data_IF_362259349140
#
_entry.id   IF_362259349140
#
_cell.length_a   1.000
_cell.length_b   1.000
_cell.length_c   1.000
_cell.angle_alpha   90.00
_cell.angle_beta   90.00
_cell.angle_gamma   90.00
#
_symmetry.space_group_name_H-M   'P 1'
#
loop_
_entity.id
_entity.type
_entity.pdbx_description
1 polymer ?
#
# COMPACT_ATOMS: atom_id res chain seq x y z
N UNK A 1 -2.40 -1.51 20.76
CA UNK A 1 -1.07 -1.02 20.81
C UNK A 1 -0.97 -0.57 19.65
N UNK A 2 -0.61 0.59 19.19
CA UNK A 2 -0.74 1.01 18.04
C UNK A 2 0.79 0.97 17.42
N UNK A 3 1.75 0.58 18.08
CA UNK A 3 3.19 1.12 17.94
C UNK A 3 3.48 -0.01 16.93
N UNK A 4 4.43 0.34 15.70
CA UNK A 4 5.17 -0.96 15.20
C UNK A 4 6.21 -1.34 15.94
N UNK A 5 6.35 -3.02 16.06
CA UNK A 5 7.21 -3.52 17.01
C UNK A 5 7.96 -4.47 16.15
N UNK A 6 8.14 -4.38 14.67
CA UNK A 6 9.53 -5.22 14.06
C UNK A 6 9.21 -4.61 12.44
N UNK A 7 10.19 -4.21 12.60
CA UNK A 7 10.41 -3.85 11.29
C UNK A 7 11.64 -4.22 10.02
N UNK A 8 11.39 -4.85 8.84
CA UNK A 8 12.58 -5.63 8.49
C UNK A 8 12.96 -4.68 6.72
N UNK A 9 13.80 -4.79 6.47
CA UNK A 9 14.60 -4.83 5.36
C UNK A 9 14.94 -6.10 4.62
N UNK A 10 15.07 -6.43 3.09
CA UNK A 10 15.77 -6.98 2.78
C UNK A 10 16.22 -7.25 1.42
N UNK A 11 17.54 -6.66 0.71
CA UNK A 11 18.12 -7.08 0.02
C UNK A 11 18.31 -8.50 -1.05
N UNK A 12 17.84 -8.36 -2.00
CA UNK A 12 18.47 -9.65 -2.98
C UNK A 12 19.33 -8.91 -4.10
N UNK A 13 20.04 -9.31 -4.59
CA UNK A 13 21.04 -9.20 -5.84
C UNK A 13 21.24 -10.38 -6.27
N UNK A 14 21.84 -10.82 -7.70
CA UNK A 14 22.04 -11.53 -8.61
C UNK A 14 22.88 -10.85 -10.02
N UNK A 15 23.46 -11.33 -10.49
CA UNK A 15 24.60 -11.14 -11.63
C UNK A 15 24.54 -13.17 -11.88
N UNK A 16 23.84 -12.84 -13.73
CA UNK A 16 24.49 -13.75 -14.09
C UNK A 16 24.36 -13.58 -16.01
N UNK A 17 25.61 -13.76 -16.87
CA UNK A 17 25.54 -14.25 -17.95
C UNK A 17 25.36 -12.28 -18.55
N UNK A 18 25.37 -11.72 -17.97
CA UNK A 18 25.24 -10.30 -18.65
C UNK A 18 23.45 -9.64 -18.23
N UNK A 19 23.21 -10.14 -17.28
CA UNK A 19 21.59 -10.16 -16.70
C UNK A 19 22.28 -9.35 -15.30
N UNK A 20 21.63 -8.47 -14.50
CA UNK A 20 21.84 -8.25 -13.07
C UNK A 20 20.46 -7.84 -12.76
N UNK A 21 20.16 -8.50 -11.83
CA UNK A 21 18.81 -8.04 -11.04
C UNK A 21 19.19 -7.57 -9.42
N UNK A 22 18.77 -6.59 -9.03
CA UNK A 22 18.54 -6.56 -7.60
C UNK A 22 17.59 -5.95 -6.68
N UNK A 23 16.41 -6.62 -5.90
CA UNK A 23 15.31 -6.34 -5.29
C UNK A 23 15.34 -5.80 -3.55
N UNK A 24 14.88 -4.88 -3.17
CA UNK A 24 14.99 -4.07 -2.18
C UNK A 24 13.20 -4.47 -1.06
N UNK A 25 13.14 -5.06 -0.36
CA UNK A 25 12.09 -5.49 0.24
C UNK A 25 12.17 -4.43 1.54
N UNK A 26 10.80 -3.93 1.76
CA UNK A 26 10.45 -2.97 3.19
C UNK A 26 9.46 -3.92 3.93
N UNK A 27 9.07 -3.90 5.03
CA UNK A 27 7.98 -4.35 5.82
C UNK A 27 7.69 -3.81 7.35
N UNK A 28 6.85 -4.24 7.73
CA UNK A 28 6.37 -3.97 8.97
C UNK A 28 5.83 -5.19 9.42
N UNK A 29 5.84 -5.96 10.60
CA UNK A 29 5.22 -7.51 10.69
C UNK A 29 3.91 -7.41 11.46
N UNK A 30 3.88 -6.33 12.55
CA UNK A 30 3.30 -5.99 13.71
C UNK A 30 2.49 -4.57 13.61
N UNK A 31 1.65 -3.99 13.47
CA UNK A 31 1.13 -2.86 13.79
C UNK A 31 -0.18 -3.02 13.47
N UNK A 32 -0.85 -2.80 14.47
CA UNK A 32 -2.48 -2.52 14.32
C UNK A 32 -2.37 -0.74 14.10
N UNK A 33 -3.46 -0.77 13.37
CA UNK A 33 -4.14 0.86 13.43
C UNK A 33 -5.39 0.79 13.58
N UNK A 34 -6.16 2.08 14.32
CA UNK A 34 -7.40 2.33 14.66
C UNK A 34 -7.85 3.94 14.19
N UNK A 35 -8.34 3.16 12.66
CA UNK A 35 -9.23 4.76 12.44
C UNK A 35 -10.15 5.97 13.10
N UNK A 36 -9.64 6.66 13.68
CA UNK A 36 -10.37 7.87 14.40
C UNK A 36 -11.21 8.04 13.57
N UNK A 37 -12.79 8.38 14.08
CA UNK A 37 -13.97 9.75 13.85
C UNK A 37 -13.41 10.65 12.92
N UNK A 38 -11.83 10.89 12.84
CA UNK A 38 -11.53 11.71 11.72
C UNK A 38 -10.69 11.69 10.48
N UNK A 39 -10.92 9.80 10.58
CA UNK A 39 -10.71 9.10 9.22
C UNK A 39 -11.63 8.81 8.36
N UNK A 40 -11.68 9.88 7.71
CA UNK A 40 -13.00 9.85 6.42
C UNK A 40 -12.83 9.43 5.26
N UNK A 41 -11.86 8.83 5.20
CA UNK A 41 -11.69 7.68 4.21
C UNK A 41 -12.07 6.15 4.36
N UNK A 42 -11.71 6.02 5.86
CA UNK A 42 -11.99 4.45 6.53
C UNK A 42 -14.04 4.89 6.58
N UNK A 43 -14.31 6.43 7.31
CA UNK A 43 -15.79 5.91 8.03
C UNK A 43 -16.62 6.87 7.11
N UNK A 44 -16.11 7.30 5.52
CA UNK A 44 -16.90 7.98 5.15
C UNK A 44 -18.55 9.08 5.44
N UNK A 45 -19.49 8.49 4.78
CA UNK A 45 -20.92 8.56 5.49
C UNK A 45 -21.21 8.44 6.80
N UNK A 46 -20.69 7.27 7.94
CA UNK A 46 -20.46 7.35 9.12
C UNK A 46 -20.13 8.24 9.89
N UNK A 47 -19.07 9.07 9.17
CA UNK A 47 -18.44 10.59 9.72
C UNK A 47 -19.35 11.46 9.63
N UNK A 48 -19.78 12.14 8.57
CA UNK A 48 -20.49 12.90 7.95
C UNK A 48 -21.42 12.49 6.71
N UNK A 49 -22.36 12.73 6.46
CA UNK A 49 -23.23 12.64 5.26
C UNK A 49 -23.03 13.34 3.97
N UNK A 50 -21.75 13.98 4.36
CA UNK A 50 -21.37 14.86 2.50
C UNK A 50 -20.20 13.95 2.06
N UNK A 51 -19.99 13.11 3.24
CA UNK A 51 -18.59 11.97 2.51
C UNK A 51 -18.69 10.80 1.80
N UNK A 52 -17.50 10.74 0.86
CA UNK A 52 -17.95 9.43 -0.08
C UNK A 52 -18.38 8.16 1.05
N UNK A 53 -18.64 7.16 0.12
CA UNK A 53 -19.34 6.08 0.57
C UNK A 53 -18.00 4.78 0.10
N UNK A 54 -17.16 3.94 1.03
CA UNK A 54 -16.58 2.69 0.40
C UNK A 54 -17.75 1.83 0.32
N UNK A 55 -17.11 0.95 -0.75
CA UNK A 55 -18.41 -0.25 -1.24
C UNK A 55 -18.33 -0.96 -0.32
N UNK A 56 -17.85 -1.15 0.54
CA UNK A 56 -18.22 -2.16 1.86
C UNK A 56 -19.00 -1.36 2.11
N UNK A 57 -18.92 -0.25 2.70
CA UNK A 57 -20.49 0.21 3.38
C UNK A 57 -21.83 0.44 3.10
N UNK A 58 -21.52 -0.03 1.73
CA UNK A 58 -22.79 -0.35 0.86
C UNK A 58 -23.71 -1.76 1.06
N UNK A 59 -21.85 -2.53 0.52
CA UNK A 59 -22.72 -3.65 0.36
C UNK A 59 -22.55 -5.08 1.44
N UNK A 60 -21.24 -4.56 2.40
CA UNK A 60 -21.14 -5.24 3.78
C UNK A 60 -21.43 -5.11 5.12
N UNK A 61 -22.90 -3.80 4.61
CA UNK A 61 -23.72 -3.41 5.83
C UNK A 61 -25.05 -4.07 6.54
N UNK A 62 -25.01 -4.02 7.81
CA UNK A 62 -26.19 -4.77 8.33
C UNK A 62 -27.87 -3.45 7.69
N UNK A 63 -28.53 -4.14 7.35
CA UNK A 63 -29.82 -3.91 6.55
C UNK A 63 -30.90 -4.06 7.55
N UNK A 64 -31.95 -3.89 7.18
CA UNK A 64 -33.21 -3.93 8.44
C UNK A 64 -33.98 -5.17 7.30
N UNK A 65 -34.41 -4.84 6.02
CA UNK A 65 -35.03 -5.26 5.02
C UNK A 65 -34.05 -6.71 4.40
N UNK A 66 -33.05 -6.77 4.71
CA UNK A 66 -32.10 -8.31 4.87
C UNK A 66 -31.06 -8.07 6.04
N UNK A 67 -31.25 -8.53 7.18
CA UNK A 67 -30.22 -8.59 8.27
C UNK A 67 -29.12 -9.96 7.76
N UNK A 68 -28.03 -9.03 7.68
CA UNK A 68 -27.02 -9.98 7.92
C UNK A 68 -25.75 -9.93 8.94
N UNK A 69 -26.00 -10.57 9.75
CA UNK A 69 -25.09 -10.79 11.41
C UNK A 69 -24.04 -10.97 11.03
N UNK A 70 -23.43 -11.15 10.31
CA UNK A 70 -22.30 -11.44 9.83
C UNK A 70 -21.46 -9.88 9.47
N UNK A 71 -22.32 -8.79 8.85
CA UNK A 71 -22.25 -7.67 8.33
C UNK A 71 -20.75 -7.20 9.03
N UNK A 72 -19.72 -6.79 7.95
CA UNK A 72 -18.72 -5.43 8.86
C UNK A 72 -19.32 -3.94 9.25
N UNK A 73 -20.01 -3.93 8.32
CA UNK A 73 -20.42 -2.50 9.16
C UNK A 73 -21.98 -2.15 9.40
N UNK A 74 -22.43 -1.44 10.61
CA UNK A 74 -23.64 -0.89 10.93
C UNK A 74 -24.19 -0.52 10.20
N UNK A 75 -25.74 -0.28 10.40
CA UNK A 75 -26.47 0.43 10.09
C UNK A 75 -26.44 1.88 9.88
N UNK A 76 -26.36 2.14 8.45
CA UNK A 76 -25.95 3.88 8.28
C UNK A 76 -27.34 4.31 8.41
N UNK A 77 -27.45 5.09 9.45
CA UNK A 77 -28.22 6.08 10.19
C UNK A 77 -27.75 7.23 10.31
N UNK A 78 -28.61 8.55 10.25
CA UNK A 78 -28.60 10.13 10.44
C UNK A 78 -27.34 10.69 11.62
N UNK A 79 -28.70 9.49 12.60
CA UNK A 79 -28.02 9.84 14.16
C UNK A 79 -26.48 9.08 13.90
N UNK A 80 -26.25 8.44 13.22
CA UNK A 80 -24.78 7.83 13.66
C UNK A 80 -24.34 8.74 13.03
N UNK A 81 -24.51 9.40 11.18
CA UNK A 81 -23.67 10.28 11.35
C UNK A 81 -23.55 12.35 12.37
N UNK A 82 -24.48 12.16 13.18
CA UNK A 82 -24.75 13.19 13.87
C UNK A 82 -23.94 12.89 15.16
N UNK A 83 -23.51 11.67 15.65
CA UNK A 83 -23.00 11.19 17.16
C UNK A 83 -21.39 10.79 16.95
N UNK A 84 -21.23 10.44 15.48
CA UNK A 84 -19.93 9.39 15.12
C UNK A 84 -18.79 10.11 16.22
N UNK A 85 -18.54 11.28 16.33
CA UNK A 85 -17.15 11.70 17.12
C UNK A 85 -17.08 11.06 18.25
N UNK A 86 -18.24 10.22 19.40
CA UNK A 86 -18.38 9.86 20.21
C UNK A 86 -17.66 7.97 20.43
N UNK A 87 -18.90 7.56 19.50
CA UNK A 87 -19.15 6.25 19.18
C UNK A 87 -17.80 5.90 18.47
N UNK A 88 -17.71 6.04 17.20
CA UNK A 88 -16.32 5.88 16.25
C UNK A 88 -14.65 6.13 17.02
N UNK A 89 -14.81 7.06 17.77
CA UNK A 89 -13.79 7.29 18.95
C UNK A 89 -13.30 6.17 19.80
N UNK A 90 -14.24 5.77 20.24
CA UNK A 90 -14.21 4.28 21.29
C UNK A 90 -13.47 3.33 20.35
N UNK A 91 -12.10 2.27 20.90
CA UNK A 91 -11.68 2.00 19.84
C UNK A 91 -12.50 0.54 20.01
N UNK A 92 -12.47 -0.25 18.66
CA UNK A 92 -13.45 -1.61 19.16
C UNK A 92 -12.72 -2.32 18.19
N UNK A 93 -12.54 -3.65 18.59
CA UNK A 93 -11.62 -4.61 18.06
C UNK A 93 -11.96 -5.40 16.83
N UNK A 94 -13.39 -4.88 15.71
CA UNK A 94 -14.19 -4.67 14.89
C UNK A 94 -13.26 -4.34 13.62
N UNK A 95 -12.60 -2.78 14.29
CA UNK A 95 -12.51 -2.11 13.14
C UNK A 95 -10.87 -1.78 13.25
N UNK A 96 -10.73 -2.59 13.99
CA UNK A 96 -8.75 -2.23 14.20
C UNK A 96 -8.39 -3.32 13.08
N UNK A 97 -7.40 -2.32 12.28
CA UNK A 97 -7.12 -2.47 11.23
C UNK A 97 -5.70 -3.22 11.69
N UNK A 98 -5.16 -4.54 10.85
CA UNK A 98 -4.26 -4.66 10.45
C UNK A 98 -3.01 -3.95 9.72
N UNK A 99 -1.86 -3.29 9.87
CA UNK A 99 -1.49 -2.23 9.03
C UNK A 99 0.03 -3.37 8.43
N UNK A 100 -0.15 -4.73 9.26
CA UNK A 100 1.20 -4.94 8.67
C UNK A 100 1.23 -5.14 7.24
N UNK A 101 2.83 -4.96 6.80
CA UNK A 101 2.22 -4.62 5.21
C UNK A 101 4.23 -5.78 4.63
N UNK A 102 4.46 -5.80 3.76
CA UNK A 102 5.25 -5.89 2.61
C UNK A 102 5.68 -5.28 1.48
N UNK A 103 6.77 -4.63 1.41
CA UNK A 103 6.64 -3.81 -0.31
C UNK A 103 7.89 -3.77 -0.51
N UNK A 104 7.70 -3.97 -2.08
CA UNK A 104 9.12 -3.86 -3.07
C UNK A 104 9.26 -2.37 -3.19
N UNK A 105 10.02 -1.96 -2.32
CA UNK A 105 10.46 -0.89 -2.58
C UNK A 105 10.93 -0.22 -3.60
N UNK A 106 12.45 -0.81 -4.15
CA UNK A 106 13.17 -0.64 -5.58
C UNK A 106 13.39 -2.25 -5.95
N UNK A 107 13.31 -2.12 -7.43
CA UNK A 107 13.33 -3.10 -8.25
C UNK A 107 14.36 -2.52 -9.37
N UNK A 108 16.02 -3.19 -9.52
CA UNK A 108 16.60 -2.64 -11.04
C UNK A 108 17.08 -4.36 -11.83
N UNK A 109 16.47 -4.42 -12.80
CA UNK A 109 16.75 -5.20 -13.44
C UNK A 109 18.11 -4.71 -14.60
N UNK A 110 19.04 -5.13 -15.08
CA UNK A 110 19.67 -4.76 -15.78
C UNK A 110 20.40 -5.78 -17.01
N UNK A 111 20.89 -5.23 -18.38
CA UNK A 111 21.20 -6.60 -19.05
C UNK A 111 22.49 -5.65 -19.31
N UNK A 112 23.53 -6.22 -19.58
CA UNK A 112 24.89 -5.83 -19.95
C UNK A 112 25.29 -6.60 -21.26
N UNK A 113 25.43 -5.65 -22.75
CA UNK A 113 25.62 -6.02 -23.53
C UNK A 113 26.38 -6.53 -24.13
N UNK A 114 26.36 -7.85 -24.74
CA UNK A 114 27.84 -8.68 -25.16
C UNK A 114 29.25 -7.51 -25.35
N UNK A 115 30.31 -7.57 -25.67
CA UNK A 115 31.52 -6.80 -25.99
C UNK A 115 31.59 -6.63 -27.57
N UNK A 116 31.56 -7.86 -28.04
CA UNK A 116 31.50 -8.11 -29.24
C UNK A 116 30.71 -7.67 -29.92
N UNK A 117 29.18 -6.95 -29.56
CA UNK A 117 28.06 -5.91 -30.12
C UNK A 117 28.25 -4.82 -30.04
N UNK A 118 29.21 -4.61 -29.31
CA UNK A 118 29.07 -2.85 -28.86
C UNK A 118 30.68 -2.40 -29.81
N UNK A 119 31.67 -3.49 -29.41
CA UNK A 119 32.88 -3.11 -29.69
C UNK A 119 32.98 -1.82 -31.22
N UNK A 120 32.23 -2.37 -32.60
CA UNK A 120 31.94 -2.35 -33.61
C UNK A 120 31.38 -0.76 -34.06
N UNK A 121 30.82 -0.70 -32.89
CA UNK A 121 30.65 1.38 -32.36
C UNK A 121 31.77 1.67 -31.34
N UNK A 122 32.83 1.57 -31.20
CA UNK A 122 33.62 2.29 -30.42
C UNK A 122 33.30 2.23 -28.87
N UNK A 123 32.59 1.63 -28.82
CA UNK A 123 31.64 1.85 -27.05
C UNK A 123 32.66 0.10 -26.27
N UNK A 124 32.69 0.90 -25.01
CA UNK A 124 33.55 -0.61 -24.25
C UNK A 124 32.66 -1.04 -23.81
N UNK A 125 31.24 -0.34 -23.17
CA UNK A 125 30.60 -1.29 -22.53
C UNK A 125 29.11 -0.36 -22.65
N UNK A 126 27.89 -1.42 -22.99
CA UNK A 126 26.39 -0.51 -22.53
C UNK A 126 25.72 -1.73 -22.05
N UNK A 127 24.87 -0.95 -21.31
CA UNK A 127 24.10 -1.55 -20.21
C UNK A 127 22.44 -0.91 -20.23
N UNK A 128 21.96 -1.83 -20.18
CA UNK A 128 20.55 -1.43 -20.53
C UNK A 128 20.09 -1.63 -19.09
N UNK A 129 18.91 -0.46 -18.73
CA UNK A 129 18.47 -1.16 -17.26
C UNK A 129 16.93 -0.77 -17.28
N UNK A 130 15.94 -1.02 -16.42
CA UNK A 130 14.55 -0.74 -15.85
C UNK A 130 15.08 -0.32 -14.17
N UNK A 131 14.48 0.46 -13.85
CA UNK A 131 14.18 0.64 -12.14
C UNK A 131 12.87 1.21 -12.23
N UNK A 132 12.37 0.59 -10.73
CA UNK A 132 11.54 0.58 -10.53
C UNK A 132 11.27 0.77 -9.28
N UNK A 133 10.31 2.19 -8.73
CA UNK A 133 10.12 2.33 -6.85
C UNK A 133 8.57 1.93 -6.80
N UNK A 134 8.44 1.50 -5.39
CA UNK A 134 7.21 1.25 -4.62
C UNK A 134 6.43 0.48 -6.02
N UNK A 135 6.83 -0.82 -6.38
CA UNK A 135 6.17 -1.06 -7.26
C UNK A 135 4.97 -2.50 -6.72
N UNK A 136 4.90 -2.84 -6.02
CA UNK A 136 3.99 -3.24 -4.91
C UNK A 136 3.81 -2.76 -3.52
N UNK A 137 2.68 -3.11 -2.90
CA UNK A 137 2.59 -3.41 -1.32
C UNK A 137 1.09 -4.32 -1.21
N UNK A 138 2.04 -5.45 -0.62
CA UNK A 138 0.22 -6.14 0.39
C UNK A 138 0.39 -5.85 1.65
N UNK A 139 -0.64 -5.74 2.22
CA UNK A 139 -1.23 -5.12 3.55
C UNK A 139 -2.16 -5.93 4.20
N UNK A 140 -2.05 -6.50 5.15
CA UNK A 140 -3.44 -6.49 6.38
C UNK A 140 -4.82 -5.34 6.75
N UNK A 141 -5.03 -4.09 5.70
CA UNK A 141 -5.53 -3.07 5.79
C UNK A 141 -7.01 -4.27 5.53
N UNK A 142 -8.07 -3.20 5.50
CA UNK A 142 -9.45 -3.75 5.37
C UNK A 142 -9.40 -3.10 3.62
N UNK A 143 -10.05 -3.81 2.61
CA UNK A 143 -9.22 -4.14 0.92
C UNK A 143 -10.05 -2.94 0.42
N UNK A 144 -11.28 -2.33 0.93
CA UNK A 144 -11.85 -1.20 0.62
C UNK A 144 -10.87 -0.08 1.06
N UNK A 145 -9.94 0.15 1.82
CA UNK A 145 -9.65 1.06 3.14
C UNK A 145 -8.31 1.37 1.82
N UNK A 146 -8.56 1.90 0.74
CA UNK A 146 -7.38 2.13 -0.08
C UNK A 146 -6.29 3.31 0.54
N UNK A 147 -5.88 3.25 1.78
CA UNK A 147 -4.45 4.22 2.52
C UNK A 147 -3.23 2.93 2.25
N UNK A 148 -2.22 3.75 2.08
CA UNK A 148 -0.92 3.34 2.23
C UNK A 148 -0.22 2.89 3.98
N UNK A 149 -0.51 1.59 3.80
CA UNK A 149 0.24 0.88 5.48
C UNK A 149 1.11 1.91 6.01
N UNK A 150 1.82 2.14 5.14
CA UNK A 150 3.42 3.32 5.50
C UNK A 150 3.17 4.65 5.93
N UNK A 151 1.62 5.16 5.13
CA UNK A 151 1.53 6.65 5.86
C UNK A 151 0.16 6.64 6.11
N UNK A 152 -0.12 5.62 7.35
CA UNK A 152 -1.65 5.97 7.95
C UNK A 152 -2.49 7.14 8.40
N UNK A 153 -3.22 7.39 8.28
CA UNK A 153 -4.41 8.22 9.10
C UNK A 153 -5.14 9.17 7.21
N UNK A 154 -5.42 10.34 7.75
CA UNK A 154 -6.64 11.07 7.52
C UNK A 154 -5.87 11.72 6.29
N UNK A 155 -6.46 11.89 5.13
CA UNK A 155 -5.85 12.69 3.77
C UNK A 155 -4.20 12.56 3.88
N UNK A 156 -3.52 11.45 3.84
CA UNK A 156 -2.62 11.30 3.21
C UNK A 156 -2.47 10.52 1.75
N UNK A 157 -1.44 10.96 1.27
CA UNK A 157 -1.47 10.51 -0.57
C UNK A 157 -0.76 9.31 -0.63
N UNK A 158 -1.04 8.50 -1.00
CA UNK A 158 -0.15 7.10 -1.14
C UNK A 158 1.42 7.36 -1.97
N UNK A 159 1.74 6.18 -1.50
CA UNK A 159 3.59 6.58 -2.59
C UNK A 159 2.94 6.36 -3.94
N UNK A 160 3.75 6.94 -4.65
CA UNK A 160 3.81 6.85 -5.92
C UNK A 160 4.64 5.63 -6.57
N UNK A 161 4.36 5.02 -7.85
CA UNK A 161 4.92 3.82 -8.32
C UNK A 161 5.95 4.64 -9.58
N UNK A 162 7.00 4.56 -9.65
CA UNK A 162 8.08 4.95 -10.55
C UNK A 162 8.58 3.83 -11.66
N UNK A 163 8.63 4.29 -12.44
CA UNK A 163 8.77 3.02 -13.88
C UNK A 163 10.46 3.89 -14.09
N UNK A 164 11.23 3.73 -14.32
CA UNK A 164 12.38 4.25 -15.52
C UNK A 164 13.18 3.71 -16.18
N UNK A 165 13.53 3.68 -17.41
CA UNK A 165 14.64 3.10 -18.22
C UNK A 165 15.53 3.87 -18.73
N UNK A 166 16.49 3.07 -18.66
CA UNK A 166 18.12 3.86 -18.81
C UNK A 166 18.98 3.03 -19.72
N UNK A 167 20.10 3.90 -20.08
CA UNK A 167 20.95 3.14 -20.94
C UNK A 167 22.33 4.13 -20.35
N UNK A 168 23.36 3.38 -20.00
CA UNK A 168 24.64 3.20 -19.47
C UNK A 168 25.72 3.29 -20.57
N UNK A 169 26.42 4.39 -21.17
CA UNK A 169 26.98 3.93 -21.68
C UNK A 169 28.82 4.57 -21.79
N UNK A 170 30.12 3.41 -22.27
CA UNK A 170 31.39 3.43 -21.51
C UNK A 170 32.13 3.49 -22.92
N UNK A 171 32.66 4.60 -23.15
CA UNK A 171 33.52 5.09 -24.55
C UNK A 171 35.50 4.30 -24.12
#
# INVERSE_FOLDING_TARGET
NDQIRYRFGATFAANWSGFDISAFFQGVMKHNYYPTASDKIFWGKYSAPWFDQLEGHYFDRWKEDNPNLDAYWPVLSHRNASTADREMNIPQTRYLQNAAYIRLKNLTLGYTLPGKWVSKLSIQRMRIFYSGDNLFCLSGLYSDYSVDPENLGANRYPFQRYNSFGINVTF
#
